data_IF_626056801840
#
_entry.id   IF_626056801840
#
_cell.length_a   1.000
_cell.length_b   1.000
_cell.length_c   1.000
_cell.angle_alpha   90.00
_cell.angle_beta   90.00
_cell.angle_gamma   90.00
#
_symmetry.space_group_name_H-M   'P 1'
#
loop_
_entity.id
_entity.type
_entity.pdbx_description
1 polymer ?
#
# COMPACT_ATOMS: atom_id res chain seq x y z
N UNK A 1 -39.82 -53.79 -25.68
CA UNK A 1 -39.71 -54.04 -24.20
C UNK A 1 -38.63 -53.70 -23.40
N UNK A 2 -38.48 -53.13 -22.56
CA UNK A 2 -38.02 -52.77 -21.00
C UNK A 2 -35.84 -52.98 -21.20
N UNK A 3 -35.25 -52.18 -21.81
CA UNK A 3 -34.39 -51.85 -20.50
C UNK A 3 -33.89 -49.97 -20.46
N UNK A 4 -34.38 -50.15 -19.66
CA UNK A 4 -33.20 -48.20 -19.91
C UNK A 4 -32.72 -48.73 -18.20
N UNK A 5 -31.43 -49.04 -17.93
CA UNK A 5 -30.64 -48.14 -17.12
C UNK A 5 -28.80 -47.70 -17.28
N UNK A 6 -28.69 -46.86 -17.14
CA UNK A 6 -27.06 -46.44 -17.19
C UNK A 6 -26.14 -46.25 -17.75
N UNK A 7 -26.20 -45.22 -18.18
CA UNK A 7 -24.55 -44.33 -18.37
C UNK A 7 -25.00 -43.00 -18.39
N UNK A 8 -25.30 -42.63 -16.99
CA UNK A 8 -25.40 -41.48 -16.22
C UNK A 8 -24.56 -40.81 -15.37
N UNK A 9 -23.42 -41.15 -14.42
CA UNK A 9 -22.58 -41.45 -13.52
C UNK A 9 -21.13 -40.85 -13.70
N UNK A 10 -20.35 -40.74 -14.57
CA UNK A 10 -19.11 -40.54 -15.13
C UNK A 10 -18.52 -39.12 -15.02
N UNK A 11 -19.15 -38.10 -14.80
CA UNK A 11 -18.53 -36.74 -15.05
C UNK A 11 -18.72 -35.82 -13.85
N UNK A 12 -19.35 -36.33 -12.08
CA UNK A 12 -18.88 -35.49 -11.16
C UNK A 12 -18.37 -36.05 -10.00
N UNK A 13 -17.06 -36.66 -10.31
CA UNK A 13 -16.14 -36.69 -9.10
C UNK A 13 -14.94 -36.17 -9.80
N UNK A 14 -14.26 -35.11 -10.81
CA UNK A 14 -12.53 -35.12 -10.58
C UNK A 14 -13.06 -33.78 -10.14
N UNK A 15 -13.95 -33.02 -10.26
CA UNK A 15 -14.30 -31.59 -9.18
C UNK A 15 -13.75 -31.27 -7.66
N UNK A 16 -14.04 -32.72 -7.07
CA UNK A 16 -14.20 -32.47 -5.64
C UNK A 16 -12.90 -33.10 -5.23
N UNK A 17 -11.62 -33.76 -6.15
CA UNK A 17 -10.50 -34.27 -5.36
C UNK A 17 -9.44 -33.61 -6.06
N UNK A 18 -9.60 -32.54 -7.36
CA UNK A 18 -8.99 -31.31 -7.77
C UNK A 18 -9.37 -30.24 -6.53
N UNK A 19 -10.09 -30.32 -6.42
CA UNK A 19 -10.74 -28.61 -6.11
C UNK A 19 -10.13 -29.03 -3.73
N UNK A 20 -10.21 -30.13 -3.37
CA UNK A 20 -9.54 -30.59 -1.99
C UNK A 20 -8.22 -30.61 -2.09
N UNK A 21 -7.29 -30.67 -3.60
CA UNK A 21 -5.65 -30.66 -3.71
C UNK A 21 -5.52 -29.35 -3.52
N UNK A 22 -6.44 -28.26 -4.49
CA UNK A 22 -5.99 -27.21 -4.37
C UNK A 22 -6.11 -26.15 -2.92
N UNK A 23 -7.19 -26.22 -2.22
CA UNK A 23 -7.25 -25.66 -0.92
C UNK A 23 -6.37 -26.07 0.16
N UNK A 24 -5.97 -27.39 -0.06
CA UNK A 24 -4.87 -27.91 0.59
C UNK A 24 -3.32 -26.95 0.27
N UNK A 25 -3.50 -26.99 -1.33
CA UNK A 25 -2.20 -25.97 -1.45
C UNK A 25 -2.36 -24.65 -1.10
N UNK A 26 -3.55 -24.18 -1.06
CA UNK A 26 -3.88 -22.42 -0.70
C UNK A 26 -3.57 -22.25 0.70
N UNK A 27 -4.01 -23.25 1.72
CA UNK A 27 -3.95 -23.31 3.15
C UNK A 27 -2.37 -23.22 3.50
N UNK A 28 -1.49 -24.32 2.98
CA UNK A 28 -0.27 -24.59 3.36
C UNK A 28 0.36 -23.23 2.66
N UNK A 29 0.09 -22.51 1.55
CA UNK A 29 0.77 -21.08 0.71
C UNK A 29 0.66 -19.98 1.78
N UNK A 30 -0.70 -19.91 2.24
CA UNK A 30 -1.24 -18.77 3.21
C UNK A 30 -0.53 -18.89 4.99
N UNK A 31 -0.66 -20.27 5.50
CA UNK A 31 -0.23 -20.10 6.88
C UNK A 31 1.52 -19.88 6.49
N UNK A 32 2.20 -19.93 5.87
CA UNK A 32 3.53 -19.76 5.32
C UNK A 32 4.03 -18.29 5.16
N UNK A 33 2.76 -17.58 4.78
CA UNK A 33 2.68 -16.55 4.01
C UNK A 33 2.74 -15.49 5.59
N UNK A 34 1.78 -15.84 6.23
CA UNK A 34 1.35 -15.57 7.69
C UNK A 34 2.32 -15.88 9.00
N UNK A 35 3.48 -17.09 8.76
CA UNK A 35 3.88 -17.46 9.40
C UNK A 35 5.64 -16.01 8.95
N UNK A 36 5.72 -16.12 7.73
CA UNK A 36 6.72 -15.59 7.01
C UNK A 36 6.57 -13.93 7.54
N UNK A 37 5.56 -13.26 8.17
CA UNK A 37 5.34 -12.40 8.48
C UNK A 37 5.44 -12.59 9.93
N UNK A 38 5.84 -13.22 10.93
CA UNK A 38 5.76 -13.37 12.19
C UNK A 38 4.57 -13.26 12.93
N UNK A 39 3.39 -13.34 12.41
CA UNK A 39 2.08 -12.86 12.94
C UNK A 39 2.09 -14.31 14.09
N UNK A 40 1.60 -14.06 15.38
CA UNK A 40 1.18 -14.39 16.44
C UNK A 40 -0.39 -15.28 16.14
N UNK A 41 -0.34 -16.40 16.63
CA UNK A 41 -1.67 -17.48 16.25
C UNK A 41 -2.91 -16.29 16.32
N UNK A 42 -2.79 -15.96 17.29
CA UNK A 42 -4.12 -15.16 17.27
C UNK A 42 -4.26 -14.41 16.07
N UNK A 43 -3.63 -13.61 15.71
CA UNK A 43 -3.36 -12.63 14.66
C UNK A 43 -3.80 -13.43 13.62
N UNK A 44 -3.02 -14.58 13.05
CA UNK A 44 -3.34 -15.87 12.38
C UNK A 44 -4.83 -15.84 12.48
N UNK A 45 -5.30 -16.42 13.27
CA UNK A 45 -6.57 -16.75 13.41
C UNK A 45 -7.77 -15.50 12.82
N UNK A 46 -7.25 -14.25 13.23
CA UNK A 46 -8.37 -12.70 13.00
C UNK A 46 -8.02 -12.83 11.61
N UNK A 47 -6.77 -12.99 11.18
CA UNK A 47 -6.52 -12.62 9.83
C UNK A 47 -6.82 -13.57 8.98
N UNK A 48 -7.19 -14.68 9.26
CA UNK A 48 -8.13 -15.83 8.61
C UNK A 48 -9.79 -15.76 8.22
N UNK A 49 -10.44 -14.64 9.02
CA UNK A 49 -11.34 -14.61 9.78
C UNK A 49 -12.18 -15.70 10.36
N UNK A 50 -11.04 -16.43 11.01
CA UNK A 50 -11.71 -17.58 12.72
C UNK A 50 -12.10 -16.80 13.85
N UNK A 51 -12.58 -17.91 14.14
CA UNK A 51 -13.05 -17.08 15.75
C UNK A 51 -11.54 -17.42 16.71
N UNK A 52 -11.36 -16.53 17.31
CA UNK A 52 -9.87 -16.61 18.49
C UNK A 52 -10.32 -17.67 18.93
N UNK A 53 -11.35 -18.42 19.19
CA UNK A 53 -11.38 -20.18 19.86
C UNK A 53 -10.81 -20.97 19.06
N UNK A 54 -10.93 -20.90 17.75
CA UNK A 54 -10.87 -21.77 16.59
C UNK A 54 -8.70 -21.56 15.98
N UNK A 55 -8.24 -20.73 17.14
CA UNK A 55 -6.63 -20.40 17.30
C UNK A 55 -5.87 -21.81 16.61
N UNK A 56 -6.37 -23.25 17.95
CA UNK A 56 -6.19 -24.18 17.69
C UNK A 56 -6.10 -25.20 16.88
N UNK A 57 -7.21 -24.85 15.69
CA UNK A 57 -7.25 -25.40 15.07
C UNK A 57 -5.84 -24.88 13.73
N UNK A 58 -5.48 -24.12 13.82
CA UNK A 58 -4.06 -23.49 12.87
C UNK A 58 -2.88 -24.63 12.55
N UNK A 59 -2.89 -25.74 14.11
CA UNK A 59 -1.80 -26.45 14.16
C UNK A 59 -2.47 -28.26 12.68
N UNK A 60 -3.54 -28.36 12.78
CA UNK A 60 -4.48 -28.99 11.98
C UNK A 60 -3.84 -28.45 10.50
N UNK A 61 -4.82 -27.57 10.25
CA UNK A 61 -4.48 -26.84 9.00
C UNK A 61 -2.74 -27.14 8.59
N UNK A 62 -1.87 -26.39 9.63
CA UNK A 62 -0.41 -26.84 8.94
C UNK A 62 -0.06 -28.05 8.80
N UNK A 63 -0.65 -29.01 9.28
CA UNK A 63 -0.78 -30.61 9.40
C UNK A 63 -1.50 -31.30 7.61
N UNK A 64 -1.97 -29.66 7.18
CA UNK A 64 -2.33 -30.20 5.74
C UNK A 64 -4.16 -30.74 5.50
N UNK A 65 -4.77 -30.42 6.78
CA UNK A 65 -5.99 -29.91 6.44
C UNK A 65 -6.37 -29.11 5.94
N UNK A 66 -7.31 -28.48 5.15
CA UNK A 66 -7.86 -27.55 4.32
C UNK A 66 -8.17 -26.47 5.49
N UNK A 67 -7.58 -25.34 5.06
CA UNK A 67 -8.90 -23.96 5.94
C UNK A 67 -10.58 -24.67 5.86
N UNK A 68 -11.58 -23.97 6.30
CA UNK A 68 -12.92 -24.12 5.73
C UNK A 68 -13.86 -23.71 4.51
N UNK A 69 -14.54 -23.99 3.53
CA UNK A 69 -14.51 -23.81 2.00
C UNK A 69 -16.45 -22.69 2.90
N UNK A 70 -15.48 -21.81 2.97
CA UNK A 70 -16.38 -20.76 3.79
C UNK A 70 -15.87 -19.46 2.86
N UNK A 71 -17.06 -19.15 2.29
CA UNK A 71 -16.62 -17.57 1.19
C UNK A 71 -16.07 -16.80 1.52
N UNK A 72 -16.63 -16.09 3.38
CA UNK A 72 -15.61 -14.97 3.84
C UNK A 72 -14.20 -15.96 3.93
N UNK A 73 -13.77 -16.15 4.42
CA UNK A 73 -12.55 -17.07 3.93
C UNK A 73 -11.75 -17.20 2.89
N UNK A 74 -11.99 -18.15 2.17
CA UNK A 74 -12.15 -17.93 0.81
C UNK A 74 -11.65 -16.69 0.21
N UNK A 75 -12.48 -15.88 0.59
CA UNK A 75 -12.07 -14.40 -0.47
C UNK A 75 -10.73 -13.83 0.96
N UNK A 76 -11.18 -14.08 2.09
CA UNK A 76 -10.07 -13.38 2.55
C UNK A 76 -8.29 -13.49 2.29
N UNK A 77 -8.30 -15.19 2.01
CA UNK A 77 -7.30 -15.66 1.62
C UNK A 77 -6.93 -15.06 0.21
N UNK A 78 -7.52 -15.18 -0.34
CA UNK A 78 -7.70 -14.09 -1.32
C UNK A 78 -7.27 -13.16 -1.82
N UNK A 79 -7.38 -12.11 -1.27
CA UNK A 79 -6.78 -10.83 -0.23
C UNK A 79 -5.57 -10.82 0.07
N UNK A 80 -5.00 -11.92 1.21
CA UNK A 80 -3.80 -11.91 1.58
C UNK A 80 -2.82 -12.14 0.81
N UNK A 81 -3.22 -13.36 0.21
CA UNK A 81 -2.22 -13.87 -0.96
C UNK A 81 -1.84 -12.60 -1.89
N UNK A 82 -2.99 -11.46 -2.33
CA UNK A 82 -2.57 -10.90 -3.43
C UNK A 82 -2.05 -9.58 -2.96
N UNK A 83 -2.36 -9.45 -1.52
CA UNK A 83 -1.08 -8.38 -0.57
C UNK A 83 0.03 -8.68 -0.54
N UNK A 84 0.63 -10.22 -0.21
CA UNK A 84 1.62 -11.06 0.05
C UNK A 84 2.73 -10.75 -1.04
N UNK A 85 1.46 -10.83 -3.19
CA UNK A 85 2.48 -10.72 -4.06
C UNK A 85 2.90 -9.30 -4.28
N UNK A 86 1.88 -7.98 -3.89
CA UNK A 86 2.24 -6.70 -3.67
C UNK A 86 3.20 -6.28 -3.22
N UNK A 87 3.09 -6.98 -1.56
CA UNK A 87 4.10 -6.38 -0.95
C UNK A 87 5.56 -6.60 -1.21
N UNK A 88 6.08 -8.04 -1.60
CA UNK A 88 7.11 -8.83 -2.29
C UNK A 88 7.59 -7.63 -3.59
N UNK A 89 6.42 -7.41 -4.28
CA UNK A 89 6.90 -6.65 -5.62
C UNK A 89 7.46 -5.11 -5.36
N UNK A 90 6.63 -4.79 -4.14
CA UNK A 90 7.06 -3.26 -3.55
C UNK A 90 8.48 -3.15 -3.06
N UNK A 91 8.75 -3.85 -2.19
CA UNK A 91 10.00 -4.14 -2.02
C UNK A 91 10.91 -5.13 -2.25
N UNK A 92 10.56 -5.19 -3.30
CA UNK A 92 11.70 -6.44 -4.49
C UNK A 92 13.11 -6.17 -4.03
N UNK A 93 13.51 -5.30 -3.50
CA UNK A 93 15.06 -4.65 -2.89
C UNK A 93 15.08 -4.87 -1.11
N UNK A 94 14.43 -4.54 -0.90
CA UNK A 94 14.27 -4.79 0.67
C UNK A 94 13.85 -5.48 1.11
N UNK A 95 13.75 -7.24 1.26
CA UNK A 95 13.01 -8.34 1.34
C UNK A 95 13.06 -8.40 2.63
N UNK A 96 13.77 -7.86 3.89
CA UNK A 96 13.33 -7.52 5.18
C UNK A 96 12.43 -6.90 5.38
N UNK A 97 11.96 -5.39 4.93
CA UNK A 97 11.12 -5.08 4.61
C UNK A 97 9.32 -5.61 4.83
N UNK A 98 9.55 -6.18 3.66
CA UNK A 98 8.55 -7.56 3.05
C UNK A 98 7.98 -8.44 3.84
N UNK A 99 9.13 -9.08 4.70
CA UNK A 99 8.59 -9.83 5.34
C UNK A 99 7.81 -8.89 7.16
N UNK A 100 8.84 -8.09 7.23
CA UNK A 100 8.38 -7.67 8.56
C UNK A 100 7.08 -6.46 8.06
N UNK A 101 6.57 -6.11 7.02
CA UNK A 101 5.32 -5.05 6.45
C UNK A 101 4.35 -5.20 7.32
N UNK A 102 3.75 -6.17 7.97
CA UNK A 102 2.45 -6.51 8.58
C UNK A 102 2.74 -6.11 9.57
N UNK A 103 3.55 -6.33 10.86
CA UNK A 103 3.71 -6.28 12.43
C UNK A 103 4.63 -4.90 12.39
N UNK A 104 5.25 -4.53 11.23
CA UNK A 104 5.71 -2.97 11.41
C UNK A 104 5.14 -1.98 11.74
N UNK A 105 4.90 -0.62 12.27
CA UNK A 105 4.41 0.36 12.17
C UNK A 105 4.53 1.01 10.72
N UNK A 106 3.71 1.05 10.14
CA UNK A 106 3.33 1.61 8.84
C UNK A 106 3.34 3.07 9.14
N UNK A 107 4.00 4.14 8.83
CA UNK A 107 3.75 5.38 8.60
C UNK A 107 2.33 6.11 7.88
N UNK A 108 2.30 5.32 6.65
CA UNK A 108 1.28 5.32 5.26
C UNK A 108 -0.14 4.86 5.87
N UNK A 109 -0.02 4.11 7.01
CA UNK A 109 -1.16 4.08 7.84
C UNK A 109 -1.72 4.68 9.25
N UNK A 110 -0.51 4.80 9.64
CA UNK A 110 -0.53 5.35 11.10
C UNK A 110 -0.83 3.89 11.86
N UNK A 111 -0.22 2.99 11.61
CA UNK A 111 -0.51 1.59 12.60
C UNK A 111 0.19 0.75 12.02
N UNK A 112 0.00 -0.96 12.40
CA UNK A 112 0.45 -1.75 12.28
C UNK A 112 -0.49 -2.45 11.11
N UNK A 113 -0.44 -2.75 9.83
CA UNK A 113 -1.33 -3.27 9.01
C UNK A 113 -2.04 -4.41 9.52
N UNK A 114 -1.54 -5.28 10.45
CA UNK A 114 -2.12 -6.17 11.03
C UNK A 114 -3.15 -5.57 11.98
N UNK A 115 -2.62 -4.40 12.61
CA UNK A 115 -3.99 -4.15 13.62
C UNK A 115 -5.43 -3.67 12.98
N UNK A 116 -5.03 -3.20 11.41
CA UNK A 116 -6.07 -2.40 10.61
C UNK A 116 -7.14 -3.92 10.51
N UNK A 117 -6.50 -4.62 10.06
CA UNK A 117 -7.33 -6.11 9.60
C UNK A 117 -7.84 -6.61 10.79
N UNK A 118 -7.33 -6.53 12.10
CA UNK A 118 -7.60 -7.24 13.43
C UNK A 118 -8.68 -6.01 13.56
N UNK A 119 -8.61 -5.26 13.31
CA UNK A 119 -9.93 -3.81 14.10
C UNK A 119 -10.98 -3.86 12.73
N UNK A 120 -10.68 -3.81 11.63
CA UNK A 120 -11.74 -3.72 10.62
C UNK A 120 -11.95 -4.89 9.43
N UNK A 121 -11.29 -5.80 9.80
CA UNK A 121 -11.85 -6.96 9.66
C UNK A 121 -11.76 -6.97 8.14
N UNK A 122 -12.73 -7.37 6.73
CA UNK A 122 -12.47 -7.41 5.76
C UNK A 122 -12.30 -6.32 4.71
N UNK A 123 -12.98 -4.88 5.29
CA UNK A 123 -12.95 -3.84 4.88
C UNK A 123 -10.93 -3.22 4.50
N UNK A 124 -10.57 -3.40 5.95
CA UNK A 124 -9.20 -3.03 6.03
C UNK A 124 -8.13 -4.14 4.54
N UNK A 125 -8.50 -4.89 4.61
CA UNK A 125 -7.82 -5.90 4.05
C UNK A 125 -7.89 -5.84 2.27
N UNK A 126 -9.20 -5.05 1.96
CA UNK A 126 -9.72 -4.67 0.68
C UNK A 126 -8.51 -3.54 0.12
N UNK A 127 -8.93 -2.64 1.46
CA UNK A 127 -7.99 -1.70 1.60
C UNK A 127 -6.36 -1.30 0.96
N UNK A 128 -6.22 -2.06 2.11
CA UNK A 128 -4.30 -2.68 2.38
C UNK A 128 -4.22 -3.11 0.74
N UNK A 129 -5.03 -4.02 -0.12
CA UNK A 129 -4.84 -4.88 -1.36
C UNK A 129 -4.79 -3.23 -2.01
N UNK A 130 -5.81 -3.00 -2.15
CA UNK A 130 -6.18 -1.60 -3.30
C UNK A 130 -5.03 -0.67 -3.41
N UNK A 131 -4.28 -0.16 -2.10
CA UNK A 131 -3.65 0.92 -2.35
C UNK A 131 -2.36 0.17 -2.36
N UNK A 132 -2.07 -1.01 -2.47
CA UNK A 132 -0.42 -1.50 -2.68
C UNK A 132 -0.62 -2.30 -3.84
N UNK A 133 -1.74 -2.54 -4.76
CA UNK A 133 -1.82 -3.28 -5.91
C UNK A 133 -1.20 -2.31 -6.51
N UNK A 134 -0.39 -2.10 -8.06
CA UNK A 134 -0.35 -1.31 -8.86
C UNK A 134 -1.71 -1.31 -9.73
N UNK A 135 -2.52 -0.31 -9.89
CA UNK A 135 -3.10 0.10 -10.87
C UNK A 135 -2.21 -0.36 -12.22
N UNK A 136 -2.69 -0.95 -13.48
CA UNK A 136 -1.42 -1.39 -14.65
C UNK A 136 -1.53 -0.20 -15.19
N UNK A 137 -2.34 1.12 -15.44
CA UNK A 137 -2.11 2.48 -15.40
C UNK A 137 -1.49 3.16 -14.87
N UNK A 138 -1.44 2.94 -13.43
CA UNK A 138 -0.38 3.55 -12.57
C UNK A 138 0.82 3.32 -12.47
N UNK A 139 1.73 4.15 -13.53
CA UNK A 139 2.86 4.38 -13.37
C UNK A 139 3.03 4.96 -11.73
N UNK A 140 3.93 3.72 -11.02
CA UNK A 140 4.47 4.10 -9.70
C UNK A 140 3.89 4.35 -8.33
N UNK A 141 3.99 3.71 -7.56
CA UNK A 141 3.82 3.52 -6.19
C UNK A 141 4.97 3.68 -5.16
N UNK A 142 5.36 4.84 -5.04
CA UNK A 142 6.17 5.35 -3.73
C UNK A 142 5.91 4.69 -2.85
N UNK A 143 7.09 4.50 -1.84
CA UNK A 143 7.17 4.66 -0.25
C UNK A 143 6.30 6.13 -0.30
N UNK A 144 5.89 6.35 0.92
CA UNK A 144 5.21 7.52 1.35
C UNK A 144 5.94 8.84 0.45
N UNK A 145 5.18 9.36 -0.69
CA UNK A 145 5.75 10.35 -1.60
C UNK A 145 6.22 11.55 -1.08
N UNK A 146 5.87 11.81 0.31
CA UNK A 146 5.95 12.35 1.07
C UNK A 146 7.05 12.69 1.44
N UNK A 147 8.54 12.34 1.85
CA UNK A 147 9.38 12.02 2.99
C UNK A 147 9.42 13.22 4.30
N UNK A 148 9.33 14.51 3.46
CA UNK A 148 8.92 15.27 4.57
C UNK A 148 7.84 15.41 5.60
N UNK A 149 6.84 14.44 5.14
CA UNK A 149 5.87 13.66 6.20
C UNK A 149 6.40 12.53 7.39
N UNK A 150 6.93 11.54 6.48
CA UNK A 150 7.82 10.62 7.29
C UNK A 150 9.07 11.33 8.39
N UNK A 151 9.37 12.75 7.81
CA UNK A 151 10.22 13.55 8.95
C UNK A 151 9.34 14.23 9.84
N UNK A 152 8.31 14.09 9.79
CA UNK A 152 7.38 15.02 10.59
C UNK A 152 7.54 16.19 10.97
N UNK A 153 7.98 16.96 9.48
CA UNK A 153 8.34 18.29 9.50
C UNK A 153 6.71 19.01 9.28
N UNK A 154 6.93 20.48 9.32
CA UNK A 154 5.64 21.44 9.56
C UNK A 154 5.26 21.37 7.67
N UNK A 155 3.66 21.52 7.50
CA UNK A 155 3.37 21.36 6.07
C UNK A 155 4.33 20.87 4.94
N UNK A 156 4.10 19.08 5.29
CA UNK A 156 5.37 18.38 4.01
C UNK A 156 4.45 18.22 3.12
N UNK A 157 3.32 18.98 2.65
CA UNK A 157 2.81 18.52 1.47
C UNK A 157 3.23 19.61 0.57
N UNK A 158 3.55 20.98 1.65
CA UNK A 158 4.34 22.34 0.85
C UNK A 158 5.87 21.77 0.19
N UNK A 159 6.19 21.30 1.64
CA UNK A 159 7.90 20.44 0.74
C UNK A 159 7.93 20.34 0.19
N UNK A 160 6.85 19.16 -0.04
CA UNK A 160 6.71 17.97 -1.47
C UNK A 160 6.87 18.92 -2.78
N UNK A 161 5.47 19.61 -2.69
CA UNK A 161 5.53 20.44 -3.72
C UNK A 161 7.00 21.18 -3.76
N UNK A 162 7.47 21.56 -3.15
CA UNK A 162 8.58 22.86 -3.23
C UNK A 162 10.00 21.83 -4.17
N UNK A 163 10.33 20.77 -3.52
CA UNK A 163 10.73 20.06 -3.96
C UNK A 163 10.84 19.07 -5.21
N UNK A 164 9.50 19.20 -6.07
CA UNK A 164 9.52 18.64 -7.32
C UNK A 164 9.55 19.93 -8.25
N UNK A 165 9.15 21.10 -7.58
CA UNK A 165 9.76 21.95 -8.46
C UNK A 165 11.36 22.22 -8.67
N UNK A 166 12.02 22.09 -7.28
CA UNK A 166 13.20 22.31 -7.26
C UNK A 166 14.41 21.32 -8.43
N UNK A 167 13.49 20.13 -8.20
CA UNK A 167 14.15 18.92 -8.70
C UNK A 167 13.95 19.31 -10.50
N UNK A 168 12.88 19.66 -11.07
CA UNK A 168 12.52 20.20 -11.99
C UNK A 168 13.28 20.94 -12.20
N UNK A 169 13.51 22.17 -11.68
CA UNK A 169 14.81 23.42 -11.94
C UNK A 169 16.46 23.01 -12.16
N UNK A 170 16.51 21.94 -11.33
CA UNK A 170 17.66 21.40 -11.87
C UNK A 170 17.98 20.39 -12.66
N UNK A 171 17.01 19.77 -13.31
CA UNK A 171 16.54 18.69 -14.24
C UNK A 171 16.77 19.64 -16.14
N UNK A 172 15.86 21.04 -16.01
CA UNK A 172 16.02 22.02 -16.96
C UNK A 172 17.54 22.53 -16.88
N UNK A 173 18.07 22.71 -15.72
CA UNK A 173 19.64 23.51 -15.67
C UNK A 173 20.29 22.35 -16.12
N UNK A 174 20.82 21.25 -16.23
CA UNK A 174 21.66 20.06 -16.34
C UNK A 174 21.48 19.66 -17.86
N UNK A 175 19.66 19.67 -18.23
CA UNK A 175 19.55 19.14 -19.79
C UNK A 175 20.08 19.94 -20.94
N UNK A 176 19.68 21.68 -20.55
CA UNK A 176 20.47 22.75 -21.29
C UNK A 176 21.54 22.86 -21.33
N UNK A 177 23.01 22.36 -20.42
CA UNK A 177 24.03 22.50 -19.96
C UNK A 177 24.84 23.91 -18.87
N UNK A 178 23.40 24.86 -18.32
CA UNK A 178 23.69 25.27 -17.93
C UNK A 178 24.36 25.43 -16.94
N UNK A 179 25.67 26.57 -16.66
CA UNK A 179 26.29 26.69 -15.24
C UNK A 179 24.91 27.59 -14.51
N UNK A 180 25.51 26.98 -12.96
CA UNK A 180 24.55 27.71 -11.71
C UNK A 180 24.56 29.33 -12.48
N UNK A 181 25.20 29.67 -12.22
CA UNK A 181 25.96 31.09 -12.38
C UNK A 181 24.79 31.97 -13.84
N UNK A 182 25.43 30.77 -15.11
CA UNK A 182 23.97 31.22 -16.36
C UNK A 182 22.73 31.10 -16.08
N UNK A 183 22.07 29.91 -15.25
CA UNK A 183 20.74 29.70 -15.21
C UNK A 183 20.69 31.00 -13.62
N UNK A 184 21.10 31.61 -12.95
CA UNK A 184 20.98 32.75 -12.00
C UNK A 184 21.04 33.55 -12.32
N UNK A 185 21.51 34.43 -13.80
CA UNK A 185 21.64 35.09 -14.67
C UNK A 185 19.96 35.09 -15.31
N UNK A 186 20.13 34.13 -16.25
CA UNK A 186 18.92 34.06 -17.10
C UNK A 186 17.09 34.15 -16.01
N UNK A 187 17.10 34.05 -14.48
CA UNK A 187 16.47 33.86 -13.70
C UNK A 187 16.30 35.21 -13.41
N UNK A 188 17.02 35.94 -13.39
CA UNK A 188 17.56 37.37 -12.78
C UNK A 188 17.67 37.50 -10.94
N UNK A 189 18.35 36.10 -10.82
CA UNK A 189 18.88 36.37 -8.95
C UNK A 189 19.85 36.12 -8.95
N UNK A 190 20.65 36.15 -8.01
CA UNK A 190 22.10 35.91 -7.01
C UNK A 190 22.39 34.69 -6.98
N UNK A 191 24.00 33.97 -7.95
CA UNK A 191 24.08 32.57 -7.94
C UNK A 191 24.02 31.53 -6.57
N UNK A 192 24.28 32.87 -5.65
CA UNK A 192 24.32 31.78 -4.33
C UNK A 192 22.49 31.64 -3.61
N UNK A 193 21.55 32.27 -3.68
CA UNK A 193 20.41 31.53 -3.86
C UNK A 193 19.59 30.52 -4.16
N UNK A 194 19.93 30.70 -5.78
CA UNK A 194 19.72 29.52 -6.93
C UNK A 194 20.41 27.92 -5.99
N UNK A 195 22.20 28.11 -5.35
CA UNK A 195 22.52 27.11 -5.09
C UNK A 195 22.28 26.88 -4.26
N UNK A 196 21.31 27.64 -2.51
CA UNK A 196 20.65 27.02 -1.58
C UNK A 196 19.71 26.35 -2.01
N UNK A 197 18.87 26.86 -2.90
CA UNK A 197 17.58 26.31 -3.37
C UNK A 197 17.67 24.53 -3.82
N UNK A 198 18.68 24.35 -4.76
CA UNK A 198 19.03 23.15 -5.48
C UNK A 198 19.92 22.38 -4.19
N UNK A 199 20.79 22.56 -3.04
CA UNK A 199 21.32 22.08 -2.09
C UNK A 199 19.86 21.42 -0.93
N UNK A 200 18.71 21.62 -1.72
CA UNK A 200 17.62 21.35 -0.48
C UNK A 200 17.32 22.38 0.73
N UNK A 201 17.90 23.78 0.52
CA UNK A 201 17.22 25.01 1.49
C UNK A 201 15.98 25.06 0.70
N UNK A 202 15.12 24.46 0.52
CA UNK A 202 13.77 24.84 0.28
C UNK A 202 13.06 25.44 1.18
N UNK A 203 12.99 25.31 2.37
CA UNK A 203 12.19 26.22 3.68
C UNK A 203 12.55 27.71 2.79
N UNK A 204 13.45 28.38 2.67
CA UNK A 204 13.63 30.08 3.09
C UNK A 204 13.37 30.46 1.61
N UNK A 205 12.69 29.80 0.07
CA UNK A 205 12.18 29.89 -0.73
C UNK A 205 10.78 29.69 -1.38
N UNK A 206 10.41 30.32 -1.72
CA UNK A 206 8.57 30.82 -1.66
C UNK A 206 8.07 29.58 -2.79
N UNK A 207 7.00 29.36 -3.23
CA UNK A 207 6.67 28.29 -4.23
C UNK A 207 6.59 29.38 -5.46
N UNK A 208 6.27 30.24 -5.33
CA UNK A 208 6.32 31.30 -6.59
C UNK A 208 7.31 31.99 -7.17
N UNK A 209 8.71 31.76 -6.38
CA UNK A 209 9.64 32.14 -6.52
C UNK A 209 10.02 30.95 -7.38
N UNK A 210 10.13 29.66 -7.13
CA UNK A 210 10.80 28.70 -7.70
C UNK A 210 9.64 28.84 -9.20
N UNK A 211 8.61 28.53 -9.20
CA UNK A 211 7.66 28.78 -10.27
C UNK A 211 8.24 30.02 -11.15
N UNK A 212 8.18 30.98 -10.99
CA UNK A 212 9.11 32.14 -11.75
C UNK A 212 10.31 31.94 -12.51
N UNK A 213 11.42 30.76 -11.68
CA UNK A 213 12.46 30.63 -12.14
C UNK A 213 11.94 29.54 -13.20
N UNK A 214 11.38 28.75 -12.86
CA UNK A 214 11.03 27.83 -14.39
C UNK A 214 10.15 28.84 -15.59
N UNK A 215 9.99 29.49 -15.55
CA UNK A 215 9.34 30.32 -16.58
C UNK A 215 10.26 31.28 -17.35
N UNK A 216 11.18 31.85 -16.04
CA UNK A 216 12.37 32.71 -16.58
C UNK A 216 12.77 32.06 -17.65
N UNK A 217 13.53 30.42 -17.39
CA UNK A 217 14.04 28.96 -18.11
C UNK A 217 13.05 28.43 -19.02
N UNK A 218 11.77 29.30 -19.53
CA UNK A 218 10.80 29.34 -20.63
C UNK A 218 10.02 27.82 -20.82
N UNK A 219 9.95 27.38 -19.61
CA UNK A 219 9.07 26.33 -18.93
C UNK A 219 7.42 26.79 -18.42
N UNK A 220 6.41 26.28 -18.98
CA UNK A 220 5.39 26.54 -18.16
C UNK A 220 5.32 25.78 -17.05
N UNK A 221 4.40 26.12 -15.89
CA UNK A 221 4.23 25.14 -14.74
C UNK A 221 2.42 25.51 -14.37
N UNK A 222 1.58 24.12 -14.85
CA UNK A 222 0.52 24.04 -14.49
C UNK A 222 0.14 23.86 -13.38
N UNK A 223 -0.99 24.25 -12.62
CA UNK A 223 -1.35 23.94 -11.17
C UNK A 223 -2.72 23.42 -11.67
N UNK A 224 -3.06 22.26 -10.98
CA UNK A 224 -4.48 21.55 -10.80
C UNK A 224 -4.58 21.23 -9.24
N UNK A 225 -6.53 21.80 -9.05
CA UNK A 225 -7.16 21.31 -7.73
C UNK A 225 -8.01 20.53 -7.86
N UNK A 226 -7.44 19.07 -6.83
CA UNK A 226 -8.64 18.01 -7.03
C UNK A 226 -9.25 17.52 -5.71
N UNK A 227 -10.04 16.82 -5.60
CA UNK A 227 -10.62 16.35 -4.29
C UNK A 227 -9.24 16.31 -3.20
N UNK A 228 -9.29 16.49 -2.28
CA UNK A 228 -8.77 16.40 -1.09
C UNK A 228 -8.62 14.65 -1.20
N UNK A 229 -7.73 14.03 -1.01
CA UNK A 229 -8.07 12.58 -0.06
C UNK A 229 -8.13 12.68 1.20
N UNK A 230 -8.98 11.76 1.36
CA UNK A 230 -9.53 12.09 3.01
C UNK A 230 -8.57 11.69 3.74
N UNK A 231 -8.49 12.70 4.37
CA UNK A 231 -7.04 12.54 5.59
C UNK A 231 -7.82 11.56 6.28
N UNK A 232 -7.56 10.17 6.69
CA UNK A 232 -7.70 9.60 7.82
C UNK A 232 -7.27 10.39 9.22
N UNK A 233 -8.31 10.89 9.95
CA UNK A 233 -8.26 11.46 11.36
C UNK A 233 -8.78 10.52 12.23
N UNK A 234 -7.77 10.37 13.44
CA UNK A 234 -8.13 9.25 14.11
C UNK A 234 -8.80 9.93 15.23
N UNK A 235 -10.03 9.54 15.06
CA UNK A 235 -10.69 9.94 16.71
C UNK A 235 -12.41 9.75 16.09
N UNK A 236 -13.03 9.95 15.02
CA UNK A 236 -14.58 10.39 15.00
C UNK A 236 -15.55 9.39 14.85
N UNK A 237 -14.84 7.84 14.57
CA UNK A 237 -15.70 6.95 14.54
C UNK A 237 -15.90 6.18 15.87
N UNK A 238 -15.76 6.90 16.86
CA UNK A 238 -16.03 6.49 18.49
C UNK A 238 -16.94 7.14 18.95
N UNK A 239 -17.72 8.05 18.12
CA UNK A 239 -18.81 8.78 19.09
C UNK A 239 -20.04 7.93 18.13
N UNK A 240 -19.59 7.49 16.63
CA UNK A 240 -21.04 7.21 16.12
C UNK A 240 -21.37 5.96 16.69
N UNK A 241 -20.40 4.95 17.16
CA UNK A 241 -20.31 3.72 17.55
C UNK A 241 -20.84 3.68 18.65
N UNK A 242 -20.67 4.53 20.13
CA UNK A 242 -21.12 4.51 20.74
C UNK A 242 -22.82 5.01 20.84
N UNK A 243 -23.39 5.68 19.87
CA UNK A 243 -24.89 6.15 19.25
C UNK A 243 -25.38 5.09 19.58
N UNK A 244 -24.85 3.91 18.47
CA UNK A 244 -25.91 3.02 17.89
C UNK A 244 -25.39 1.19 18.99
N UNK A 245 -24.88 1.71 20.01
CA UNK A 245 -25.01 0.62 21.24
C UNK A 245 -25.94 1.27 22.08
N UNK A 246 -26.49 1.99 21.63
CA UNK A 246 -27.67 2.64 22.82
C UNK A 246 -29.33 2.40 22.70
N UNK A 247 -28.98 2.25 21.27
CA UNK A 247 -30.96 2.20 20.62
C UNK A 247 -30.84 0.37 20.43
#
# INVERSE_FOLDING_TARGET
MHDRTRSHGALRLTGSARERRIRRRLTRRILRALDGWGLTEDEQASVLGLPRSSRAMLGRFRQGFPLPNDTEIVERVGHLLALQKAVRLFYRNAPERASTWMTRHSIRFGTRPIDMITKRGMAALRYLRADLEPDPERRVYAASMNVFADLGLPNPELLSAKSALVHALDGVISDRGLTKAQAADICGIEPHDLSIALRGGIGNVTLDTLVKWLEALGYGVTLAVGKARPRFTPGEDEQENQQLRSI
#
